data_IF_969324648680
#
_entry.id   IF_969324648680
#
_cell.length_a   1.000
_cell.length_b   1.000
_cell.length_c   1.000
_cell.angle_alpha   90.00
_cell.angle_beta   90.00
_cell.angle_gamma   90.00
#
_symmetry.space_group_name_H-M   'P 1'
#
loop_
_entity.id
_entity.type
_entity.pdbx_description
1 polymer ?
#
# COMPACT_ATOMS: atom_id res chain seq x y z
N UNK A 1 35.06 65.45 -19.90
CA UNK A 1 34.47 64.59 -19.32
C UNK A 1 33.37 64.92 -18.41
N UNK A 2 32.56 64.30 -18.59
CA UNK A 2 31.27 64.92 -17.89
C UNK A 2 31.18 63.90 -16.47
N UNK A 3 31.16 64.72 -15.24
CA UNK A 3 31.48 63.60 -14.48
C UNK A 3 30.38 62.98 -13.73
N UNK A 4 30.32 62.12 -13.54
CA UNK A 4 28.74 61.31 -13.50
C UNK A 4 28.61 61.23 -12.09
N UNK A 5 27.73 62.30 -10.81
CA UNK A 5 27.85 61.89 -9.40
C UNK A 5 27.83 60.10 -9.35
N UNK A 6 28.55 59.68 -8.32
CA UNK A 6 28.47 58.36 -7.58
C UNK A 6 27.21 58.30 -7.55
N UNK A 7 26.47 59.02 -6.87
CA UNK A 7 25.12 58.40 -6.05
C UNK A 7 24.40 57.70 -7.36
N UNK A 8 24.56 58.67 -8.47
CA UNK A 8 23.51 57.21 -9.67
C UNK A 8 23.87 56.33 -9.80
N UNK A 9 25.62 55.73 -9.44
CA UNK A 9 25.86 54.05 -9.61
C UNK A 9 25.38 53.39 -8.47
N UNK A 10 25.34 53.94 -6.98
CA UNK A 10 24.56 53.53 -5.36
C UNK A 10 23.53 53.15 -5.68
N UNK A 11 22.09 54.26 -6.94
CA UNK A 11 21.11 53.88 -7.29
C UNK A 11 21.20 52.68 -8.02
N UNK A 12 21.71 53.21 -8.99
CA UNK A 12 21.42 51.39 -9.77
C UNK A 12 21.99 50.19 -9.42
N UNK A 13 23.08 49.93 -8.53
CA UNK A 13 23.55 49.16 -7.52
C UNK A 13 22.58 48.33 -6.81
N UNK A 14 21.94 49.54 -6.27
CA UNK A 14 20.37 48.88 -5.12
C UNK A 14 18.96 48.86 -6.41
N UNK A 15 18.90 49.40 -7.26
CA UNK A 15 18.12 48.76 -8.48
C UNK A 15 18.25 47.22 -8.79
N UNK A 16 19.52 47.09 -9.06
CA UNK A 16 19.75 45.91 -9.38
C UNK A 16 19.48 44.63 -9.03
N UNK A 17 20.32 44.82 -7.89
CA UNK A 17 19.92 44.15 -6.11
C UNK A 17 18.97 43.86 -5.91
N UNK A 18 17.88 44.85 -6.14
CA UNK A 18 16.32 44.45 -5.77
C UNK A 18 15.31 43.72 -6.43
N UNK A 19 15.70 43.74 -8.24
CA UNK A 19 15.73 43.35 -8.99
C UNK A 19 15.87 41.79 -8.95
N UNK A 20 16.83 41.68 -8.88
CA UNK A 20 17.63 39.84 -9.42
C UNK A 20 17.04 39.22 -7.75
N UNK A 21 16.93 39.88 -7.00
CA UNK A 21 16.40 39.69 -5.65
C UNK A 21 15.34 38.80 -5.90
N UNK A 22 14.46 40.16 -5.96
CA UNK A 22 12.75 39.63 -6.86
C UNK A 22 12.54 38.93 -7.74
N UNK A 23 13.46 38.13 -8.55
CA UNK A 23 13.60 37.26 -9.73
C UNK A 23 13.75 36.25 -8.91
N UNK A 24 14.95 36.23 -8.63
CA UNK A 24 15.37 35.04 -7.80
C UNK A 24 13.86 34.14 -6.72
N UNK A 25 13.42 35.24 -5.95
CA UNK A 25 12.57 34.46 -4.84
C UNK A 25 11.02 33.91 -5.73
N UNK A 26 11.04 34.50 -7.05
CA UNK A 26 9.82 33.95 -8.31
C UNK A 26 10.18 33.27 -8.54
N UNK A 27 11.34 32.74 -8.97
CA UNK A 27 11.89 31.78 -9.93
C UNK A 27 11.94 30.56 -8.07
N UNK A 28 12.75 30.51 -7.40
CA UNK A 28 12.31 29.87 -6.10
C UNK A 28 10.72 29.48 -5.57
N UNK A 29 9.81 30.55 -5.78
CA UNK A 29 8.92 30.04 -5.11
C UNK A 29 8.00 29.19 -6.68
N UNK A 30 7.69 29.01 -7.52
CA UNK A 30 7.97 28.03 -8.73
C UNK A 30 8.34 26.90 -8.79
N UNK A 31 9.53 26.67 -8.28
CA UNK A 31 10.21 25.69 -8.24
C UNK A 31 9.28 24.85 -6.78
N UNK A 32 9.57 25.05 -5.49
CA UNK A 32 8.93 24.87 -4.66
C UNK A 32 7.16 24.25 -5.00
N UNK A 33 6.32 25.05 -6.14
CA UNK A 33 5.28 24.68 -6.32
C UNK A 33 4.93 23.39 -7.02
N UNK A 34 6.31 23.56 -8.08
CA UNK A 34 6.55 22.32 -8.84
C UNK A 34 6.98 21.15 -8.09
N UNK A 35 7.96 21.48 -7.09
CA UNK A 35 8.46 19.90 -5.94
C UNK A 35 6.97 19.63 -5.23
N UNK A 36 6.18 20.42 -4.53
CA UNK A 36 5.19 20.24 -4.17
C UNK A 36 3.86 19.54 -4.84
N UNK A 37 3.36 19.89 -6.04
CA UNK A 37 2.84 19.06 -6.85
C UNK A 37 3.19 17.98 -7.19
N UNK A 38 4.41 17.36 -7.30
CA UNK A 38 5.02 16.05 -7.75
C UNK A 38 4.94 15.49 -6.37
N UNK A 39 5.61 15.88 -5.38
CA UNK A 39 5.24 14.59 -4.16
C UNK A 39 3.69 14.69 -3.80
N UNK A 40 2.69 15.34 -3.82
CA UNK A 40 1.40 14.91 -3.98
C UNK A 40 0.96 14.51 -4.96
N UNK A 41 1.28 13.99 -6.01
CA UNK A 41 0.92 13.06 -7.09
C UNK A 41 1.86 11.63 -6.77
N UNK A 42 2.94 11.59 -6.20
CA UNK A 42 3.43 10.68 -5.97
C UNK A 42 2.88 9.80 -4.38
N UNK A 43 2.43 10.56 -3.67
CA UNK A 43 1.87 10.32 -2.78
C UNK A 43 0.08 9.85 -3.30
N UNK A 44 -0.76 9.95 -3.48
CA UNK A 44 -1.68 9.97 -4.60
C UNK A 44 -1.68 8.61 -4.96
N UNK A 45 -0.59 7.97 -6.12
CA UNK A 45 -0.42 7.28 -7.09
C UNK A 45 0.07 6.13 -6.00
N UNK A 46 0.94 5.95 -5.07
CA UNK A 46 1.28 5.41 -3.96
C UNK A 46 0.24 4.77 -3.36
N UNK A 47 -0.82 5.55 -2.75
CA UNK A 47 -1.93 4.92 -2.20
C UNK A 47 -2.95 4.40 -3.17
N UNK A 48 -3.16 4.82 -4.22
CA UNK A 48 -3.84 3.78 -5.31
C UNK A 48 -3.20 3.14 -5.78
N UNK A 49 -2.11 2.98 -5.81
CA UNK A 49 -0.73 1.16 -5.96
C UNK A 49 -1.69 0.11 -4.88
N UNK A 50 -1.09 0.73 -3.39
CA UNK A 50 -1.78 -0.12 -2.58
C UNK A 50 -3.01 -0.57 -2.04
N UNK A 51 -3.82 -0.03 -2.97
CA UNK A 51 -5.17 -0.03 -2.49
C UNK A 51 -5.91 -0.86 -3.12
N UNK A 52 -5.28 -0.79 -4.89
CA UNK A 52 -5.38 -1.65 -5.88
C UNK A 52 -4.45 -3.11 -5.78
N UNK A 53 -3.61 -2.94 -5.00
CA UNK A 53 -3.41 -4.53 -4.55
C UNK A 53 -3.76 -4.90 -3.43
N UNK A 54 -4.11 -4.36 -2.42
CA UNK A 54 -5.23 -4.92 -1.43
C UNK A 54 -6.70 -5.42 -1.90
N UNK A 55 -7.15 -4.82 -3.22
CA UNK A 55 -8.35 -5.15 -3.86
C UNK A 55 -7.96 -7.09 -4.73
N UNK A 56 -6.70 -6.46 -5.22
CA UNK A 56 -6.40 -8.01 -6.04
C UNK A 56 -6.35 -9.03 -4.74
N UNK A 57 -5.48 -8.42 -4.05
CA UNK A 57 -5.33 -9.59 -2.89
C UNK A 57 -6.89 -10.18 -2.05
N UNK A 58 -8.16 -9.34 -2.21
CA UNK A 58 -8.89 -9.56 -1.60
C UNK A 58 -10.23 -10.59 -2.77
N UNK A 59 -9.44 -10.23 -3.36
CA UNK A 59 -10.40 -11.26 -4.68
C UNK A 59 -9.83 -12.33 -5.06
N UNK A 60 -8.39 -12.26 -4.83
CA UNK A 60 -8.29 -13.73 -4.74
C UNK A 60 -8.42 -14.96 -3.67
N UNK A 61 -8.48 -13.92 -2.26
CA UNK A 61 -8.95 -14.85 -1.30
C UNK A 61 -10.34 -15.07 -1.83
N UNK A 62 -11.34 -14.60 -1.34
CA UNK A 62 -12.50 -14.68 -1.88
C UNK A 62 -13.11 -16.02 -2.91
N UNK A 63 -12.13 -15.61 -4.01
CA UNK A 63 -11.55 -17.10 -5.19
C UNK A 63 -11.38 -18.53 -4.47
N UNK A 64 -10.42 -17.88 -3.61
CA UNK A 64 -9.77 -19.46 -2.89
C UNK A 64 -11.08 -19.97 -1.75
N UNK A 65 -11.54 -18.99 -0.96
CA UNK A 65 -12.95 -19.19 -0.06
C UNK A 65 -13.98 -20.05 -1.19
N UNK A 66 -14.19 -19.78 -2.05
CA UNK A 66 -15.37 -20.32 -3.07
C UNK A 66 -14.70 -21.73 -3.43
N UNK A 67 -13.41 -22.04 -3.41
CA UNK A 67 -13.42 -23.56 -3.97
C UNK A 67 -13.33 -24.23 -2.65
N UNK A 68 -12.64 -23.54 -1.29
CA UNK A 68 -13.02 -24.24 0.21
C UNK A 68 -14.00 -24.43 0.29
N UNK A 69 -15.14 -23.69 -0.10
CA UNK A 69 -16.90 -23.81 0.58
C UNK A 69 -17.55 -25.26 -0.87
N UNK A 70 -17.25 -26.12 -0.10
CA UNK A 70 -17.78 -27.77 -1.19
C UNK A 70 -19.52 -27.69 -0.49
N UNK A 71 -19.89 -27.63 0.43
CA UNK A 71 -21.23 -27.73 0.70
C UNK A 71 -21.47 -26.39 -0.01
N UNK A 72 -21.39 -24.93 -0.38
CA UNK A 72 -22.37 -24.06 -0.44
C UNK A 72 -22.98 -23.42 0.53
N UNK A 73 -22.61 -23.42 1.56
CA UNK A 73 -23.08 -23.19 2.58
C UNK A 73 -22.70 -21.61 2.79
N UNK A 74 -21.70 -21.23 2.31
CA UNK A 74 -21.61 -19.99 2.78
C UNK A 74 -20.30 -19.73 3.66
N UNK A 75 -20.05 -21.00 4.67
CA UNK A 75 -19.00 -21.01 5.38
C UNK A 75 -17.89 -22.04 4.85
N UNK A 76 -16.76 -22.02 5.84
CA UNK A 76 -15.59 -23.28 5.67
C UNK A 76 -15.43 -23.72 7.11
N UNK A 77 -15.31 -25.16 7.27
CA UNK A 77 -15.44 -25.95 8.41
C UNK A 77 -13.59 -26.60 7.88
N UNK A 78 -13.20 -27.11 9.29
CA UNK A 78 -11.30 -27.84 9.38
C UNK A 78 -11.88 -29.07 8.22
N UNK A 79 -12.91 -29.81 7.94
CA UNK A 79 -12.66 -31.02 6.67
C UNK A 79 -12.63 -30.31 5.37
N UNK A 80 -13.18 -29.58 4.87
CA UNK A 80 -13.10 -28.51 3.93
C UNK A 80 -12.02 -28.04 3.96
N UNK A 81 -11.02 -27.24 4.51
CA UNK A 81 -10.07 -26.65 4.25
C UNK A 81 -9.06 -27.87 4.85
N UNK A 82 -8.74 -28.93 5.15
CA UNK A 82 -8.26 -29.96 4.75
C UNK A 82 -8.01 -30.86 3.77
N UNK A 83 -9.80 -30.52 3.09
CA UNK A 83 -9.58 -31.08 1.28
C UNK A 83 -9.23 -30.18 0.57
N UNK A 84 -9.05 -28.99 1.06
CA UNK A 84 -8.35 -27.99 0.00
C UNK A 84 -7.42 -27.81 -0.13
N UNK A 85 -6.60 -27.86 1.52
CA UNK A 85 -5.26 -28.18 1.40
C UNK A 85 -4.27 -29.59 0.79
N UNK A 86 -5.40 -30.08 0.28
CA UNK A 86 -4.60 -31.53 -1.44
C UNK A 86 -4.64 -30.97 -2.12
N UNK A 87 -5.35 -29.68 -2.67
CA UNK A 87 -5.05 -29.08 -3.71
C UNK A 87 -3.87 -28.53 -4.13
N UNK A 88 -2.89 -29.15 -5.08
CA UNK A 88 -1.78 -29.00 -4.82
C UNK A 88 -1.79 -27.00 -5.44
N UNK A 89 -2.52 -26.69 -6.37
CA UNK A 89 -2.53 -25.22 -6.54
C UNK A 89 -2.45 -24.43 -5.41
N UNK A 90 -3.73 -24.85 -4.55
CA UNK A 90 -3.85 -23.84 -3.12
C UNK A 90 -2.34 -24.16 -2.09
N UNK A 91 -1.88 -24.90 -2.34
CA UNK A 91 -0.89 -25.20 -1.96
C UNK A 91 0.60 -24.29 -2.27
N UNK A 92 0.87 -24.44 -3.36
CA UNK A 92 1.74 -23.33 -4.34
C UNK A 92 1.40 -22.12 -3.54
N UNK A 93 -0.04 -21.61 -3.77
CA UNK A 93 -0.33 -20.38 -3.45
C UNK A 93 -0.13 -20.01 -2.38
N UNK A 94 -0.05 -20.53 -1.41
CA UNK A 94 -0.03 -20.59 0.35
C UNK A 94 1.58 -20.54 0.31
N UNK A 95 2.26 -21.05 -0.04
CA UNK A 95 4.06 -20.86 -0.05
C UNK A 95 4.19 -19.73 -0.71
N UNK A 96 3.59 -19.48 -1.84
CA UNK A 96 4.20 -18.14 -3.12
C UNK A 96 3.85 -17.30 -1.81
N UNK A 97 2.68 -16.88 -0.83
CA UNK A 97 2.51 -15.97 0.01
C UNK A 97 2.89 -15.81 1.56
N UNK A 98 4.38 -16.87 1.58
CA UNK A 98 4.78 -17.50 2.75
C UNK A 98 4.16 -17.94 3.96
N UNK A 99 3.25 -18.62 3.20
CA UNK A 99 1.94 -19.23 4.67
C UNK A 99 2.77 -20.77 4.63
N UNK A 100 3.12 -21.46 5.61
CA UNK A 100 3.76 -22.61 5.90
C UNK A 100 2.50 -23.60 5.71
N UNK A 101 2.37 -24.43 4.83
CA UNK A 101 0.45 -25.67 4.90
C UNK A 101 1.19 -26.36 5.70
N UNK A 102 1.98 -27.16 6.16
CA UNK A 102 2.87 -27.98 6.86
C UNK A 102 2.30 -28.88 7.88
N UNK A 103 1.41 -27.83 8.82
CA UNK A 103 0.41 -28.43 9.84
C UNK A 103 -0.87 -27.75 9.66
N UNK A 104 -1.83 -27.89 9.11
CA UNK A 104 -2.99 -27.71 8.21
C UNK A 104 -4.52 -27.12 9.60
N UNK A 105 -3.88 -28.24 10.56
CA UNK A 105 -4.52 -27.91 12.20
C UNK A 105 -4.16 -27.11 12.78
N UNK A 106 -3.14 -26.71 13.01
CA UNK A 106 -2.21 -25.67 13.71
C UNK A 106 -2.65 -24.47 13.06
N UNK A 107 -2.51 -24.34 11.62
CA UNK A 107 -2.85 -23.34 10.40
C UNK A 107 -4.60 -22.90 11.03
N UNK A 108 -5.67 -24.08 11.20
CA UNK A 108 -7.18 -23.46 11.73
C UNK A 108 -7.04 -23.06 12.47
N UNK A 109 -6.13 -23.34 13.33
CA UNK A 109 -6.11 -22.61 14.86
C UNK A 109 -5.58 -21.36 14.54
N UNK A 110 -4.76 -21.01 13.85
CA UNK A 110 -4.39 -19.69 13.53
C UNK A 110 -4.70 -18.89 12.58
N UNK A 111 -6.08 -19.11 12.24
CA UNK A 111 -7.26 -18.81 11.84
C UNK A 111 -8.01 -18.49 12.54
N UNK A 112 -8.77 -18.94 12.96
CA UNK A 112 -9.67 -18.99 13.54
C UNK A 112 -9.63 -18.35 15.15
N UNK A 113 -9.83 -17.22 15.16
CA UNK A 113 -9.99 -16.04 15.90
C UNK A 113 -10.89 -16.22 17.04
N UNK A 114 -11.80 -16.82 16.67
CA UNK A 114 -13.38 -17.05 17.58
C UNK A 114 -13.82 -18.00 18.03
N UNK A 115 -13.33 -19.38 17.88
CA UNK A 115 -13.02 -20.48 18.03
C UNK A 115 -14.18 -21.12 17.42
N UNK A 116 -14.58 -20.95 16.64
CA UNK A 116 -15.52 -21.31 15.90
C UNK A 116 -15.15 -22.81 15.19
N UNK A 117 -16.35 -23.50 15.05
CA UNK A 117 -16.24 -24.86 14.63
C UNK A 117 -15.87 -24.63 12.72
N UNK A 118 -16.84 -23.08 12.56
CA UNK A 118 -16.84 -22.93 11.19
C UNK A 118 -16.75 -21.33 10.91
N UNK A 119 -15.93 -21.12 9.91
CA UNK A 119 -15.83 -19.65 9.25
C UNK A 119 -16.17 -18.70 8.36
N UNK A 120 -16.73 -17.81 8.31
CA UNK A 120 -17.42 -17.01 7.31
C UNK A 120 -16.08 -16.37 5.99
N UNK A 121 -16.59 -16.03 4.86
CA UNK A 121 -15.85 -15.63 4.18
C UNK A 121 -15.08 -14.12 4.97
N UNK A 122 -15.47 -13.34 5.60
CA UNK A 122 -15.07 -12.48 5.99
C UNK A 122 -13.99 -12.61 7.53
N UNK A 123 -13.90 -13.73 8.15
CA UNK A 123 -13.08 -14.02 8.46
C UNK A 123 -12.29 -15.00 8.58
N UNK A 124 -12.47 -15.72 7.42
CA UNK A 124 -11.41 -16.67 6.56
C UNK A 124 -10.44 -15.85 5.65
N UNK A 125 -11.16 -14.59 5.28
CA UNK A 125 -10.21 -13.38 4.55
C UNK A 125 -9.63 -13.07 5.26
N UNK A 126 -9.95 -12.44 6.75
CA UNK A 126 -8.65 -11.67 7.99
C UNK A 126 -8.03 -12.40 8.34
N UNK A 127 -8.21 -13.47 8.81
CA UNK A 127 -7.36 -14.38 9.18
C UNK A 127 -6.24 -14.71 8.68
N UNK A 128 -6.24 -15.24 6.87
CA UNK A 128 -5.48 -14.88 6.16
C UNK A 128 -4.71 -14.05 5.61
N UNK A 129 -5.13 -13.01 5.88
CA UNK A 129 -4.57 -11.36 5.70
C UNK A 129 -3.75 -11.56 7.05
N UNK A 130 -4.13 -12.13 8.19
CA UNK A 130 -3.37 -11.85 9.51
C UNK A 130 -2.30 -12.76 9.83
N UNK A 131 -2.06 -13.74 8.85
CA UNK A 131 -0.75 -14.89 8.77
C UNK A 131 0.18 -14.67 7.62
N UNK A 132 -0.04 -13.05 6.82
CA UNK A 132 0.57 -12.87 5.73
C UNK A 132 1.16 -11.69 6.09
N UNK A 133 0.55 -10.64 7.21
CA UNK A 133 1.45 -9.83 7.55
C UNK A 133 2.79 -10.41 8.45
N UNK A 134 3.98 -9.66 8.32
CA UNK A 134 4.75 -9.37 9.33
C UNK A 134 4.19 -9.90 10.90
N UNK A 135 4.37 -11.35 11.34
CA UNK A 135 3.90 -12.23 12.76
C UNK A 135 3.49 -11.00 13.70
N UNK A 136 2.45 -10.26 14.08
CA UNK A 136 2.69 -9.48 15.49
C UNK A 136 2.01 -10.12 16.19
N UNK A 137 3.62 -11.02 17.04
CA UNK A 137 3.63 -11.25 18.34
C UNK A 137 2.90 -10.34 19.78
#
# INVERSE_FOLDING_TARGET
MERVDPWFAVFFVVYISGWTFALMRIISALFINETFKQSSKDEAHQARMKNEEKKRLMRRLKQLFQKADTSMDGLVNLEEFLKLSQDEAVVNWFEVNEISMSDVRSMWKLLDSSEQEEMDVDDFVEGLLRMRGPAKA
#
